data_IF_508997871206
#
_entry.id   IF_508997871206
#
_cell.length_a   1.000
_cell.length_b   1.000
_cell.length_c   1.000
_cell.angle_alpha   90.00
_cell.angle_beta   90.00
_cell.angle_gamma   90.00
#
_symmetry.space_group_name_H-M   'P 1'
#
loop_
_entity.id
_entity.type
_entity.pdbx_description
1 polymer ?
#
# COMPACT_ATOMS: atom_id res chain seq x y z
N UNK A 1 3.44 -22.86 15.69
CA UNK A 1 2.48 -23.36 14.69
C UNK A 1 2.83 -22.32 13.83
N UNK A 2 2.63 -22.68 12.77
CA UNK A 2 2.83 -22.14 11.25
C UNK A 2 1.81 -21.15 11.23
N UNK A 3 1.60 -19.62 11.58
CA UNK A 3 -0.13 -18.97 11.37
C UNK A 3 0.28 -19.39 9.65
N UNK A 4 -1.34 -19.97 9.55
CA UNK A 4 -1.66 -20.03 7.99
C UNK A 4 -2.55 -18.85 7.21
N UNK A 5 -2.08 -17.41 7.63
CA UNK A 5 -2.64 -16.01 8.10
C UNK A 5 -2.95 -15.91 5.92
N UNK A 6 -2.61 -16.87 5.33
CA UNK A 6 -3.10 -16.78 3.87
C UNK A 6 -3.85 -17.96 3.62
N UNK A 7 -4.85 -18.77 4.12
CA UNK A 7 -5.67 -19.70 3.82
C UNK A 7 -6.90 -18.96 3.59
N UNK A 8 -7.46 -19.19 2.56
CA UNK A 8 -9.16 -18.57 2.69
C UNK A 8 -10.39 -19.83 3.43
N UNK A 9 -10.57 -19.20 3.40
CA UNK A 9 -12.41 -19.55 4.22
C UNK A 9 -12.91 -20.40 3.03
N UNK A 10 -13.33 -19.95 1.57
CA UNK A 10 -13.97 -20.27 0.76
C UNK A 10 -13.17 -20.04 -0.62
N UNK A 11 -12.48 -21.04 -0.74
CA UNK A 11 -11.04 -20.56 -2.32
C UNK A 11 -11.81 -21.29 -3.40
N UNK A 12 -13.10 -21.53 -3.87
CA UNK A 12 -14.00 -22.42 -4.49
C UNK A 12 -14.47 -21.29 -4.96
N UNK A 13 -15.04 -19.97 -4.09
CA UNK A 13 -15.68 -19.11 -4.46
C UNK A 13 -15.31 -17.81 -5.21
N UNK A 14 -13.57 -17.88 -5.13
CA UNK A 14 -12.54 -16.61 -6.09
C UNK A 14 -12.61 -17.60 -7.26
N UNK A 15 -13.00 -16.65 -8.42
CA UNK A 15 -12.56 -17.05 -9.47
C UNK A 15 -10.92 -16.80 -10.05
N UNK A 16 -10.18 -18.10 -10.46
CA UNK A 16 -9.21 -18.14 -10.37
C UNK A 16 -9.13 -17.93 -11.86
N UNK A 17 -7.36 -16.95 -12.86
CA UNK A 17 -6.51 -16.23 -11.66
C UNK A 17 -6.94 -14.96 -10.87
N UNK A 18 -6.69 -15.03 -9.23
CA UNK A 18 -7.22 -13.82 -8.72
C UNK A 18 -5.65 -13.43 -7.86
N UNK A 19 -5.21 -12.38 -7.36
CA UNK A 19 -4.17 -11.83 -7.06
C UNK A 19 -5.15 -11.03 -5.88
N UNK A 20 -4.30 -12.11 -4.29
CA UNK A 20 -5.21 -11.46 -3.51
C UNK A 20 -4.09 -11.04 -2.50
N UNK A 21 -4.46 -9.95 -2.09
CA UNK A 21 -3.79 -8.59 -0.78
C UNK A 21 -4.76 -8.71 0.64
N UNK A 22 -3.88 -8.72 1.33
CA UNK A 22 -4.42 -9.42 2.76
C UNK A 22 -4.38 -7.60 3.66
N UNK A 23 -5.72 -7.06 3.97
CA UNK A 23 -5.36 -5.76 4.80
C UNK A 23 -4.51 -5.51 5.93
N UNK A 24 -4.93 -6.30 7.29
CA UNK A 24 -4.30 -6.52 7.81
C UNK A 24 -2.93 -6.67 7.86
N UNK A 25 -2.25 -7.33 6.95
CA UNK A 25 -0.94 -6.93 6.23
C UNK A 25 0.14 -6.55 5.65
N UNK A 26 -0.99 -5.72 5.10
CA UNK A 26 -0.61 -4.09 4.41
C UNK A 26 -0.38 -3.37 5.71
N UNK A 27 -1.27 -3.52 6.36
CA UNK A 27 -1.30 -2.48 7.72
C UNK A 27 -0.19 -2.73 8.90
N UNK A 28 0.25 -3.93 8.70
CA UNK A 28 1.21 -4.32 9.68
C UNK A 28 3.21 -3.63 8.76
N UNK A 29 2.66 -4.22 7.93
CA UNK A 29 3.74 -3.48 7.10
C UNK A 29 4.30 -2.20 6.98
N UNK A 30 3.41 -1.13 7.41
CA UNK A 30 3.20 0.14 6.85
C UNK A 30 3.43 0.82 8.50
N UNK A 31 3.17 -0.45 9.60
CA UNK A 31 3.57 0.33 10.79
C UNK A 31 4.79 -0.37 11.10
N UNK A 32 5.36 -1.19 10.49
CA UNK A 32 6.72 -1.89 10.80
C UNK A 32 7.92 -0.86 9.90
N UNK A 33 7.22 -0.39 8.64
CA UNK A 33 8.20 0.72 7.94
C UNK A 33 8.49 2.02 8.73
N UNK A 34 7.20 2.44 9.42
CA UNK A 34 6.89 3.49 10.12
C UNK A 34 8.10 3.51 11.33
N UNK A 35 7.85 2.31 12.34
CA UNK A 35 8.37 2.20 13.12
C UNK A 35 10.24 1.90 12.75
N UNK A 36 10.68 1.64 11.89
CA UNK A 36 11.80 0.99 11.09
C UNK A 36 12.54 2.84 11.12
N UNK A 37 11.75 3.65 10.87
CA UNK A 37 12.35 5.09 10.63
C UNK A 37 11.99 6.18 12.06
N UNK A 38 10.84 6.23 12.93
CA UNK A 38 10.09 6.38 13.90
C UNK A 38 9.53 7.54 13.57
N UNK A 39 9.61 7.74 12.57
CA UNK A 39 7.72 8.69 12.27
C UNK A 39 7.73 8.57 10.45
N UNK A 40 6.64 8.89 10.43
CA UNK A 40 5.82 8.51 9.19
C UNK A 40 6.39 9.94 7.83
N UNK A 41 6.77 10.72 8.31
CA UNK A 41 6.99 12.13 7.12
C UNK A 41 8.19 11.71 6.89
N UNK A 42 9.14 10.70 7.13
CA UNK A 42 10.21 10.05 6.65
C UNK A 42 9.97 9.60 5.85
N UNK A 43 8.87 8.97 5.74
CA UNK A 43 8.70 7.82 4.32
C UNK A 43 8.57 8.53 2.84
N UNK A 44 9.10 7.69 1.91
CA UNK A 44 8.30 8.53 0.46
C UNK A 44 8.02 6.72 -0.23
N UNK A 45 7.43 5.90 0.04
CA UNK A 45 7.18 4.92 -0.64
C UNK A 45 6.88 5.25 -2.16
N UNK A 46 7.43 3.87 -2.90
CA UNK A 46 7.02 3.98 -4.18
C UNK A 46 5.66 3.35 -4.73
N UNK A 47 4.63 3.64 -5.77
CA UNK A 47 3.58 3.24 -5.57
C UNK A 47 3.79 2.42 -6.76
N UNK A 48 5.12 2.41 -7.45
CA UNK A 48 4.64 0.89 -8.73
C UNK A 48 4.68 -0.15 -8.49
N UNK A 49 4.54 -1.06 -7.12
CA UNK A 49 4.74 -2.17 -6.87
C UNK A 49 3.05 -2.61 -6.67
N UNK A 50 2.22 -1.73 -6.09
CA UNK A 50 0.42 -1.45 -5.79
C UNK A 50 -0.22 -1.34 -7.02
N UNK A 51 0.12 0.08 -7.09
CA UNK A 51 -0.55 1.20 -8.13
C UNK A 51 -2.27 0.90 -7.29
N UNK A 52 -2.58 0.81 -6.39
CA UNK A 52 -3.77 0.98 -5.98
C UNK A 52 -4.07 1.92 -4.67
N UNK A 53 -4.91 2.73 -5.09
CA UNK A 53 -5.81 4.06 -4.45
C UNK A 53 -5.68 3.33 -2.84
N UNK A 54 -6.34 2.26 -2.44
CA UNK A 54 -6.89 2.08 -1.33
C UNK A 54 -5.88 1.98 -0.87
N UNK A 55 -4.45 1.51 -1.08
CA UNK A 55 -3.06 1.28 -0.21
C UNK A 55 -2.42 2.48 -0.30
N UNK A 56 -2.91 3.68 -1.30
CA UNK A 56 -2.50 4.60 -0.86
C UNK A 56 -3.36 5.86 0.25
N UNK A 57 -4.43 4.82 0.55
CA UNK A 57 -5.14 6.08 1.44
C UNK A 57 -4.97 5.05 3.00
N UNK A 58 -4.57 3.91 2.75
CA UNK A 58 -4.06 3.27 4.30
C UNK A 58 -3.00 4.24 4.15
N UNK A 59 -1.81 4.22 3.57
CA UNK A 59 -0.21 4.98 4.07
C UNK A 59 -0.78 6.15 4.60
N UNK A 60 -1.24 7.24 3.82
CA UNK A 60 -2.13 8.86 4.04
C UNK A 60 -2.31 8.83 5.78
N UNK A 61 -3.53 7.69 5.69
CA UNK A 61 -4.27 7.21 7.26
C UNK A 61 -3.29 7.20 8.62
N UNK A 62 -1.98 6.19 7.61
CA UNK A 62 -1.18 5.99 8.73
C UNK A 62 0.64 7.02 9.17
N UNK A 63 -0.22 8.45 8.35
CA UNK A 63 0.75 9.53 8.25
C UNK A 63 1.50 9.83 7.13
N UNK A 64 1.50 9.03 6.44
CA UNK A 64 2.70 9.10 4.75
C UNK A 64 2.46 10.28 4.51
N UNK A 65 2.72 10.82 3.61
CA UNK A 65 2.22 12.66 2.81
C UNK A 65 2.90 12.28 1.69
N UNK A 66 3.78 11.68 1.41
CA UNK A 66 4.97 11.40 0.25
C UNK A 66 5.07 10.23 -0.42
N UNK A 67 5.01 10.62 -1.46
CA UNK A 67 4.89 9.10 -2.50
C UNK A 67 6.22 9.15 -3.89
N UNK A 68 6.40 8.59 -4.33
CA UNK A 68 7.32 8.20 -5.45
C UNK A 68 6.46 7.39 -6.64
N UNK A 69 6.19 7.98 -7.88
CA UNK A 69 5.92 7.47 -8.95
C UNK A 69 7.01 7.35 -10.48
N UNK A 70 6.11 6.01 -11.18
CA UNK A 70 7.02 5.90 -12.59
C UNK A 70 6.33 6.15 -13.12
N UNK A 71 4.68 6.86 -13.53
CA UNK A 71 4.40 7.23 -14.82
C UNK A 71 3.55 8.55 -14.02
N UNK A 72 2.67 8.76 -15.60
CA UNK A 72 1.62 10.26 -14.68
C UNK A 72 0.62 9.67 -14.63
N UNK A 73 0.20 8.43 -14.47
CA UNK A 73 -1.18 7.76 -14.63
C UNK A 73 -1.03 7.56 -12.85
N UNK A 74 0.52 6.83 -12.51
CA UNK A 74 0.46 6.84 -11.30
C UNK A 74 0.34 8.46 -10.40
N UNK A 75 1.10 8.66 -10.97
CA UNK A 75 0.54 10.40 -10.43
C UNK A 75 -0.81 11.23 -10.53
N UNK A 76 -1.13 10.76 -11.01
CA UNK A 76 -2.57 11.36 -11.44
C UNK A 76 -3.58 10.60 -10.08
N UNK A 77 -3.04 9.03 -10.26
CA UNK A 77 -3.82 8.06 -8.85
C UNK A 77 -3.47 8.62 -7.44
N UNK A 78 -2.30 9.09 -7.32
CA UNK A 78 -1.61 9.93 -6.35
C UNK A 78 -2.24 10.98 -5.52
N UNK A 79 -2.91 11.74 -6.81
CA UNK A 79 -3.49 13.08 -6.42
C UNK A 79 -4.95 12.76 -6.04
N UNK A 80 -5.81 11.75 -6.96
CA UNK A 80 -6.98 11.26 -6.60
C UNK A 80 -7.31 11.06 -5.34
N UNK A 81 -6.00 9.96 -4.95
CA UNK A 81 -6.28 9.46 -3.23
C UNK A 81 -5.65 10.07 -2.07
N UNK A 82 -5.36 11.85 -2.77
CA UNK A 82 -5.32 12.73 -1.54
C UNK A 82 -3.37 12.84 -0.89
N UNK A 83 -2.78 12.20 -1.95
CA UNK A 83 -1.41 12.68 -1.61
C UNK A 83 -0.47 14.22 -1.76
N UNK A 84 0.28 14.51 -0.86
CA UNK A 84 0.61 15.98 -1.22
C UNK A 84 1.68 16.48 -1.54
N UNK A 85 2.67 15.55 -1.49
CA UNK A 85 3.67 15.89 -2.34
C UNK A 85 4.45 14.23 -3.25
N UNK A 86 4.27 14.34 -4.16
CA UNK A 86 4.55 13.22 -5.41
C UNK A 86 5.87 13.48 -6.10
N UNK A 87 6.87 12.62 -6.51
CA UNK A 87 8.09 13.02 -6.78
C UNK A 87 7.85 12.03 -8.46
N UNK A 88 8.24 12.39 -9.33
CA UNK A 88 7.85 11.40 -10.59
C UNK A 88 9.74 10.90 -11.01
N UNK A 89 9.81 9.55 -10.87
CA UNK A 89 11.19 9.31 -11.33
C UNK A 89 11.47 7.84 -10.60
#
# INVERSE_FOLDING_TARGET
>A
MADDWHTLASPDEIPSPALLVYPDRIAENIRRMIAALGQAERLRPHVKTHKMAEIVQMQIKAGIGKFKCATIAEAEMLGQAGARDVLLG
#
